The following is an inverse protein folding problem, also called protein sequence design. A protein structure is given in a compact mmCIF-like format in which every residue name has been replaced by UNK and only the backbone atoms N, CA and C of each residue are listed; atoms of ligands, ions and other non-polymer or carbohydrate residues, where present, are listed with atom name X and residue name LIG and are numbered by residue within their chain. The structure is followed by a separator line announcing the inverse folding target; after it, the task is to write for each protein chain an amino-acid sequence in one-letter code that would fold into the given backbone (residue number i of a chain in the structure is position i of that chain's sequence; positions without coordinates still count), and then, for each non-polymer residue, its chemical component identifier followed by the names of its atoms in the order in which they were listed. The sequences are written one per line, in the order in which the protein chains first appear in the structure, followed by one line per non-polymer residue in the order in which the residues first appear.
data_IF_598141485724
#
_entry.id   IF_598141485724
#
_cell.length_a   1.000
_cell.length_b   1.000
_cell.length_c   1.000
_cell.angle_alpha   90.00
_cell.angle_beta   90.00
_cell.angle_gamma   90.00
#
_symmetry.space_group_name_H-M   'P 1'
#
loop_
_entity.id
_entity.type
_entity.pdbx_description
1 polymer ?
#
# COMPACT_ATOMS: atom_id res chain seq x y z
N UNK A 1 -43.58 9.34 -48.78
CA UNK A 1 -42.26 7.74 -48.41
C UNK A 1 -41.51 8.72 -48.93
N UNK A 2 -40.95 9.19 -50.26
CA UNK A 2 -40.25 9.95 -50.72
C UNK A 2 -39.26 11.29 -50.48
N UNK A 3 -39.91 11.47 -49.49
CA UNK A 3 -38.78 13.00 -49.17
C UNK A 3 -38.29 12.73 -47.68
N UNK A 4 -38.17 11.48 -47.37
CA UNK A 4 -37.69 10.72 -45.78
C UNK A 4 -36.63 9.87 -46.19
N UNK A 5 -36.48 9.36 -47.68
CA UNK A 5 -35.55 8.38 -48.29
C UNK A 5 -34.72 9.45 -48.85
N UNK A 6 -34.16 10.66 -48.86
CA UNK A 6 -33.36 11.80 -49.18
C UNK A 6 -32.36 12.17 -48.09
N UNK A 7 -32.98 12.41 -46.78
CA UNK A 7 -32.31 12.78 -46.28
C UNK A 7 -31.55 11.38 -45.03
N UNK A 8 -31.83 10.52 -45.14
CA UNK A 8 -31.27 8.90 -45.12
C UNK A 8 -29.62 8.71 -45.89
N UNK A 9 -30.26 8.76 -47.36
CA UNK A 9 -29.41 8.98 -48.06
C UNK A 9 -28.32 10.22 -48.03
N UNK A 10 -28.41 11.00 -47.85
CA UNK A 10 -27.15 12.20 -47.58
C UNK A 10 -26.30 12.03 -46.77
N UNK A 11 -27.35 11.29 -45.12
CA UNK A 11 -26.63 10.92 -44.06
C UNK A 11 -25.71 9.82 -44.02
N UNK A 12 -25.63 8.94 -44.96
CA UNK A 12 -24.82 7.40 -45.01
C UNK A 12 -23.87 8.35 -46.46
N UNK A 13 -23.94 9.26 -46.90
CA UNK A 13 -22.51 9.28 -47.87
C UNK A 13 -21.65 10.55 -46.92
N UNK A 14 -22.11 11.34 -45.92
CA UNK A 14 -21.27 11.37 -44.76
C UNK A 14 -20.09 11.29 -44.14
N UNK A 15 -19.87 9.57 -44.34
CA UNK A 15 -19.42 8.87 -43.53
C UNK A 15 -18.19 8.19 -44.12
N UNK A 16 -17.99 8.45 -45.54
CA UNK A 16 -17.14 8.00 -46.40
C UNK A 16 -16.29 9.10 -46.78
N UNK A 17 -15.42 9.85 -45.67
CA UNK A 17 -14.25 10.52 -45.88
C UNK A 17 -13.36 9.71 -44.93
N UNK A 18 -13.29 8.98 -45.50
CA UNK A 18 -11.39 8.40 -44.49
C UNK A 18 -10.90 9.20 -44.89
N UNK A 19 -9.75 9.08 -43.64
CA UNK A 19 -8.86 9.97 -43.64
C UNK A 19 -7.83 9.40 -44.09
N UNK A 20 -7.10 10.40 -45.35
CA UNK A 20 -5.80 9.77 -45.71
C UNK A 20 -5.24 8.80 -45.34
N UNK A 21 -5.22 7.69 -46.25
CA UNK A 21 -4.26 6.71 -45.23
C UNK A 21 -2.58 6.74 -45.60
N UNK A 22 -2.48 7.92 -44.91
CA UNK A 22 -0.63 7.96 -44.80
C UNK A 22 -0.55 6.71 -43.66
N UNK A 23 0.67 6.04 -44.50
CA UNK A 23 1.15 4.59 -44.30
C UNK A 23 1.35 4.62 -42.28
N UNK A 24 0.91 4.56 -41.76
CA UNK A 24 1.03 4.09 -40.01
C UNK A 24 1.99 3.19 -39.94
N UNK A 25 3.45 3.31 -40.18
CA UNK A 25 4.37 2.20 -39.79
C UNK A 25 4.61 2.43 -38.72
N UNK A 26 4.43 1.63 -37.69
CA UNK A 26 4.61 1.36 -36.49
C UNK A 26 6.02 2.05 -35.85
N UNK A 27 6.20 3.56 -35.40
CA UNK A 27 6.87 3.84 -34.55
C UNK A 27 8.39 2.97 -34.25
N UNK A 28 9.48 3.42 -34.63
CA UNK A 28 10.06 2.58 -34.47
C UNK A 28 10.90 3.00 -33.18
N UNK A 29 10.37 4.18 -32.52
CA UNK A 29 10.32 4.35 -31.36
C UNK A 29 9.94 3.70 -30.52
N UNK A 30 10.28 3.45 -29.08
CA UNK A 30 9.34 2.82 -28.43
C UNK A 30 8.25 3.64 -27.84
N UNK A 31 7.13 2.95 -28.45
CA UNK A 31 5.79 3.98 -27.74
C UNK A 31 6.20 4.26 -26.32
N UNK A 32 6.15 5.36 -25.85
CA UNK A 32 5.89 6.13 -24.46
C UNK A 32 4.90 6.46 -23.74
N UNK A 33 3.59 5.21 -23.95
CA UNK A 33 2.29 5.11 -22.84
C UNK A 33 2.75 6.23 -22.20
N UNK A 34 2.53 7.11 -22.42
CA UNK A 34 2.32 8.25 -20.89
C UNK A 34 3.00 8.57 -19.85
N UNK A 35 4.66 8.57 -20.13
CA UNK A 35 5.74 9.27 -19.59
C UNK A 35 6.17 8.24 -18.48
N UNK A 36 5.92 7.28 -19.20
CA UNK A 36 6.77 6.01 -17.94
C UNK A 36 8.50 6.53 -18.04
N UNK A 37 8.41 7.08 -16.66
CA UNK A 37 10.28 7.23 -16.76
C UNK A 37 11.06 6.01 -17.09
N UNK A 38 12.22 6.16 -17.83
CA UNK A 38 12.87 5.52 -18.45
C UNK A 38 13.56 5.46 -16.83
N UNK A 39 13.86 3.95 -16.90
CA UNK A 39 15.30 3.29 -15.70
C UNK A 39 16.54 3.08 -16.39
N UNK A 40 17.34 3.57 -15.89
CA UNK A 40 17.56 4.25 -14.47
C UNK A 40 17.19 6.04 -15.12
N UNK A 41 16.56 6.38 -13.73
CA UNK A 41 16.57 8.08 -13.40
C UNK A 41 17.62 8.56 -13.46
N UNK A 42 18.73 8.11 -13.40
CA UNK A 42 19.95 9.19 -12.83
C UNK A 42 21.23 8.55 -13.18
N UNK A 43 22.30 8.98 -12.89
CA UNK A 43 23.50 8.24 -12.91
C UNK A 43 24.58 8.31 -11.72
N UNK A 44 23.66 7.34 -10.74
CA UNK A 44 24.21 7.20 -9.48
C UNK A 44 24.15 5.78 -9.03
N UNK A 45 25.04 5.32 -8.01
CA UNK A 45 25.41 3.70 -7.65
C UNK A 45 24.13 2.91 -7.30
N UNK A 46 23.03 3.90 -7.03
CA UNK A 46 22.12 3.22 -6.51
C UNK A 46 20.86 2.35 -8.00
N UNK A 47 21.46 3.60 -8.82
CA UNK A 47 20.78 3.41 -10.27
C UNK A 47 20.59 1.94 -10.55
N UNK A 48 21.79 1.30 -10.72
CA UNK A 48 21.64 -0.38 -11.18
C UNK A 48 21.23 -1.07 -10.57
N UNK A 49 21.21 -0.33 -8.99
CA UNK A 49 20.24 -1.68 -7.95
C UNK A 49 19.42 -1.06 -8.06
N UNK A 50 18.42 -0.22 -8.33
CA UNK A 50 16.93 -0.06 -8.79
C UNK A 50 16.47 -0.56 -10.45
N UNK A 51 17.57 -0.96 -11.14
CA UNK A 51 16.69 -1.83 -12.25
C UNK A 51 17.30 -2.85 -12.07
N UNK A 52 18.17 -3.86 -11.31
CA UNK A 52 17.98 -4.85 -10.88
C UNK A 52 16.59 -5.26 -9.76
N UNK A 53 16.49 -4.61 -9.44
CA UNK A 53 14.95 -4.48 -8.35
C UNK A 53 13.48 -4.72 -9.21
N UNK A 54 13.66 -3.46 -10.19
CA UNK A 54 12.52 -3.43 -10.79
C UNK A 54 12.36 -4.76 -11.29
N UNK A 55 13.73 -5.12 -12.15
CA UNK A 55 13.46 -6.44 -13.23
C UNK A 55 13.12 -7.95 -12.17
N UNK A 56 13.66 -7.83 -11.26
CA UNK A 56 13.78 -9.16 -10.39
C UNK A 56 11.70 -9.22 -9.90
N UNK A 57 11.76 -7.64 -9.76
CA UNK A 57 10.26 -8.42 -8.67
C UNK A 57 8.99 -7.31 -10.09
N UNK A 58 9.53 -7.29 -11.38
CA UNK A 58 8.61 -7.18 -12.56
C UNK A 58 7.59 -5.67 -12.25
N UNK A 59 8.69 -4.52 -11.15
CA UNK A 59 8.00 -3.50 -11.02
C UNK A 59 8.88 -2.32 -11.13
N UNK A 60 8.36 -0.88 -11.03
CA UNK A 60 9.16 0.11 -11.65
C UNK A 60 9.23 0.93 -10.34
N UNK A 61 10.41 0.95 -9.68
CA UNK A 61 10.49 1.59 -8.59
C UNK A 61 11.16 2.97 -9.07
N UNK A 62 10.22 4.34 -8.63
CA UNK A 62 11.05 5.35 -8.81
C UNK A 62 11.35 6.26 -7.68
N UNK A 63 12.54 7.00 -7.50
CA UNK A 63 12.82 7.81 -6.93
C UNK A 63 12.76 9.35 -7.47
N UNK A 64 11.92 9.19 -8.78
CA UNK A 64 11.88 10.93 -9.60
C UNK A 64 10.18 10.79 -10.03
N UNK A 65 9.60 11.34 -9.66
CA UNK A 65 7.91 11.16 -10.05
C UNK A 65 7.19 12.69 -9.38
N UNK A 66 6.43 12.87 -10.64
CA UNK A 66 5.64 14.40 -10.11
C UNK A 66 4.03 13.65 -9.73
N UNK A 67 3.02 14.83 -8.85
CA UNK A 67 2.12 14.55 -7.79
C UNK A 67 1.25 13.37 -8.58
N UNK A 68 0.87 13.58 -10.39
CA UNK A 68 -0.34 12.77 -10.56
C UNK A 68 0.22 10.81 -10.51
N UNK A 69 1.47 10.95 -10.36
CA UNK A 69 1.89 9.44 -9.78
C UNK A 69 1.02 8.87 -8.77
N UNK A 70 1.16 10.11 -7.97
CA UNK A 70 0.75 9.21 -5.94
C UNK A 70 -0.71 9.40 -6.37
N UNK A 71 -1.24 10.80 -6.57
CA UNK A 71 -2.49 11.00 -6.18
C UNK A 71 -3.81 10.50 -6.87
N UNK A 72 -3.68 10.20 -8.48
CA UNK A 72 -3.99 9.61 -9.30
C UNK A 72 -5.37 8.26 -9.19
N UNK A 73 -6.65 8.13 -8.94
CA UNK A 73 -7.34 7.53 -8.68
C UNK A 73 -8.49 8.11 -9.65
N UNK A 74 -9.33 7.06 -10.63
CA UNK A 74 -10.55 7.06 -11.30
C UNK A 74 -11.21 7.60 -11.00
N UNK A 75 -11.32 7.80 -9.44
CA UNK A 75 -12.81 8.67 -8.96
C UNK A 75 -12.08 9.43 -7.36
N UNK A 76 -10.83 9.68 -7.28
CA UNK A 76 -10.49 10.09 -6.13
C UNK A 76 -9.11 10.64 -6.22
N UNK A 77 -9.19 12.01 -5.95
CA UNK A 77 -8.19 13.08 -5.25
C UNK A 77 -7.61 12.72 -3.97
N UNK A 78 -6.66 12.54 -3.65
CA UNK A 78 -6.07 12.00 -2.41
C UNK A 78 -5.31 13.44 -1.74
N UNK A 79 -4.88 14.07 -2.52
CA UNK A 79 -4.22 15.24 -1.94
C UNK A 79 -4.98 16.01 -0.90
N UNK A 80 -3.73 16.46 0.13
CA UNK A 80 -4.28 17.64 0.81
C UNK A 80 -4.48 18.94 0.06
N UNK A 81 -5.60 20.12 0.52
CA UNK A 81 -5.24 21.28 -0.26
C UNK A 81 -5.76 22.30 0.67
N UNK A 82 -5.68 23.66 0.58
CA UNK A 82 -5.79 24.91 0.80
C UNK A 82 -7.14 25.54 0.16
N UNK A 83 -8.24 25.43 1.58
CA UNK A 83 -9.30 25.71 0.60
C UNK A 83 -9.72 27.10 0.95
N UNK A 84 -9.17 28.22 -0.08
CA UNK A 84 -9.12 29.38 0.03
C UNK A 84 -10.73 30.40 0.16
N UNK A 85 -11.45 29.24 -0.11
CA UNK A 85 -12.68 30.10 0.36
C UNK A 85 -13.63 30.04 1.48
N UNK A 86 -13.13 28.83 2.10
CA UNK A 86 -13.55 28.43 3.29
C UNK A 86 -12.32 28.64 4.18
N UNK A 87 -11.29 29.51 3.91
CA UNK A 87 -10.55 29.70 4.86
C UNK A 87 -9.89 28.44 5.50
N UNK A 88 -9.37 27.17 5.17
CA UNK A 88 -9.14 25.75 5.67
C UNK A 88 -8.58 24.61 4.98
N UNK A 89 -7.52 24.05 5.88
CA UNK A 89 -6.80 22.75 5.04
C UNK A 89 -8.33 21.60 4.86
N UNK A 90 -8.10 21.18 3.50
CA UNK A 90 -8.85 20.01 3.37
C UNK A 90 -7.89 18.63 3.39
N UNK A 91 -8.15 17.97 4.22
CA UNK A 91 -7.06 16.97 4.61
C UNK A 91 -6.77 15.95 3.63
N UNK A 92 -5.56 15.71 3.80
CA UNK A 92 -4.75 14.62 2.59
C UNK A 92 -3.80 13.93 2.39
N UNK A 93 -3.12 13.66 1.73
CA UNK A 93 -1.63 13.46 1.33
C UNK A 93 -0.65 14.21 1.03
N UNK A 94 0.70 14.42 1.13
CA UNK A 94 1.17 15.44 1.11
C UNK A 94 2.27 14.15 0.91
N UNK A 95 3.01 14.45 -0.48
CA UNK A 95 4.13 13.40 -1.05
C UNK A 95 4.73 14.15 -2.24
N UNK A 96 6.59 13.77 -1.78
CA UNK A 96 7.96 14.55 -2.38
C UNK A 96 8.52 13.21 -2.62
N UNK A 97 9.10 13.56 -4.29
CA UNK A 97 10.12 12.45 -4.33
C UNK A 97 11.50 12.56 -3.60
N UNK A 98 12.23 11.58 -3.46
CA UNK A 98 13.13 10.93 -2.77
C UNK A 98 14.61 12.19 -3.32
N UNK A 99 14.91 12.63 -1.77
CA UNK A 99 16.34 13.17 -2.19
C UNK A 99 17.72 12.57 -2.20
N UNK A 100 17.87 12.41 -3.70
CA UNK A 100 19.02 11.70 -4.25
C UNK A 100 19.97 11.72 -3.46
N UNK A 101 20.26 12.23 -2.59
CA UNK A 101 21.27 12.06 -1.24
C UNK A 101 20.78 10.82 -0.89
N UNK A 102 19.98 10.35 -0.17
CA UNK A 102 19.61 9.35 0.38
C UNK A 102 18.81 8.38 -0.23
N UNK A 103 18.51 8.01 -1.19
CA UNK A 103 17.55 7.06 -1.87
C UNK A 103 18.57 5.68 -2.00
N UNK A 104 20.17 5.53 -1.68
CA UNK A 104 20.94 4.27 -1.67
C UNK A 104 20.49 3.92 -0.30
N UNK A 105 20.54 4.89 0.92
CA UNK A 105 19.63 4.63 2.29
C UNK A 105 18.69 3.94 2.42
N UNK A 106 17.46 4.43 2.00
CA UNK A 106 15.73 4.40 1.54
C UNK A 106 15.77 3.03 0.85
N UNK A 107 16.65 2.68 -0.19
CA UNK A 107 16.86 1.25 -0.72
C UNK A 107 16.93 -0.08 0.45
N UNK A 108 18.06 0.58 1.07
CA UNK A 108 18.78 -0.70 1.93
C UNK A 108 17.78 -0.45 3.59
N UNK A 109 16.94 0.36 3.79
CA UNK A 109 15.71 0.28 4.09
C UNK A 109 14.84 -0.65 4.18
N UNK A 110 14.04 -0.65 2.50
CA UNK A 110 13.64 -0.96 2.53
C UNK A 110 14.10 -2.84 1.81
N UNK A 111 14.76 -2.91 1.79
CA UNK A 111 15.28 -4.04 1.80
C UNK A 111 15.43 -4.62 2.97
N UNK A 112 16.16 -4.30 3.73
CA UNK A 112 16.49 -4.77 5.04
C UNK A 112 15.29 -4.95 5.94
N UNK A 113 14.28 -4.57 5.90
CA UNK A 113 13.06 -4.13 6.72
C UNK A 113 11.84 -4.04 5.99
N UNK A 114 11.80 -4.40 4.74
CA UNK A 114 10.35 -5.12 4.13
C UNK A 114 10.63 -6.11 3.02
N UNK A 115 11.49 -6.04 2.07
CA UNK A 115 11.45 -7.09 1.01
C UNK A 115 12.05 -8.60 1.57
N UNK A 116 13.40 -8.61 2.42
CA UNK A 116 13.90 -9.67 3.19
C UNK A 116 12.48 -10.91 3.66
N UNK A 117 11.66 -10.23 4.03
CA UNK A 117 10.35 -10.80 4.23
C UNK A 117 9.99 -11.94 3.38
N UNK A 118 9.34 -11.72 2.07
CA UNK A 118 8.99 -12.31 1.15
C UNK A 118 9.96 -12.93 0.01
N UNK A 119 9.37 -13.94 -0.26
CA UNK A 119 9.87 -14.62 -1.60
C UNK A 119 10.25 -14.39 -2.64
N UNK A 120 10.94 -14.16 -3.33
CA UNK A 120 11.20 -13.80 -4.48
C UNK A 120 9.93 -14.08 -5.84
N UNK A 121 9.37 -14.96 -5.70
CA UNK A 121 8.20 -15.86 -6.54
C UNK A 121 7.05 -14.81 -5.98
N UNK A 122 7.10 -14.32 -5.28
CA UNK A 122 5.90 -14.32 -4.28
C UNK A 122 5.89 -12.78 -4.63
N UNK A 123 6.78 -11.84 -4.89
CA UNK A 123 7.10 -10.36 -5.14
C UNK A 123 6.97 -10.30 -6.38
N UNK A 124 7.83 -10.68 -7.41
CA UNK A 124 7.56 -10.85 -8.62
C UNK A 124 5.68 -10.91 -9.27
N UNK A 125 5.50 -12.17 -8.12
CA UNK A 125 3.51 -12.01 -8.65
C UNK A 125 2.96 -11.00 -8.28
N UNK A 126 3.33 -9.96 -6.85
CA UNK A 126 2.42 -9.44 -6.27
C UNK A 126 2.89 -7.94 -6.26
N UNK A 127 3.80 -7.83 -6.36
CA UNK A 127 4.28 -6.29 -6.36
C UNK A 127 3.59 -5.30 -7.52
N UNK A 128 3.27 -4.36 -6.64
CA UNK A 128 2.18 -3.58 -7.80
C UNK A 128 3.40 -3.17 -8.99
N UNK A 129 2.95 -1.94 -10.17
CA UNK A 129 3.30 -1.83 -11.31
C UNK A 129 4.53 -0.57 -11.12
N UNK A 130 4.06 -0.18 -9.91
CA UNK A 130 5.07 1.49 -9.31
C UNK A 130 5.46 1.20 -8.15
N UNK A 131 6.66 1.38 -7.53
CA UNK A 131 7.13 1.93 -6.53
C UNK A 131 7.75 2.96 -6.37
N UNK A 132 6.71 3.91 -5.16
CA UNK A 132 7.30 5.56 -5.04
C UNK A 132 8.87 5.23 -4.03
N UNK A 133 9.56 5.73 -3.81
CA UNK A 133 10.68 6.49 -2.98
C UNK A 133 10.48 7.74 -2.60
N UNK A 134 9.79 8.48 -1.48
CA UNK A 134 9.50 9.51 -1.19
C UNK A 134 9.99 10.25 0.17
N UNK A 135 10.38 11.56 -0.21
CA UNK A 135 10.71 12.01 0.83
C UNK A 135 10.32 12.65 1.86
N UNK A 136 9.10 12.34 1.58
CA UNK A 136 7.96 12.99 2.12
C UNK A 136 6.55 12.08 1.65
N UNK A 137 6.04 11.18 2.80
CA UNK A 137 5.10 10.68 2.50
C UNK A 137 4.02 10.79 3.64
N UNK A 138 3.17 11.76 4.33
CA UNK A 138 2.22 12.16 5.19
C UNK A 138 1.50 13.26 4.99
N UNK A 139 0.11 12.40 6.20
CA UNK A 139 -1.48 12.98 5.98
C UNK A 139 -1.16 14.14 6.77
N UNK A 140 -1.62 15.18 5.77
CA UNK A 140 -2.31 16.69 6.45
C UNK A 140 -3.27 16.39 7.05
N UNK A 141 -3.78 17.41 8.47
CA UNK A 141 -4.89 17.42 9.07
C UNK A 141 -6.17 18.17 8.58
N UNK A 142 -6.57 17.61 8.89
CA UNK A 142 -7.90 19.40 8.77
C UNK A 142 -7.56 20.24 9.59
N UNK A 143 -8.13 21.51 9.65
CA UNK A 143 -7.94 22.15 10.10
C UNK A 143 -8.98 23.60 9.65
N UNK A 144 -9.67 24.48 10.61
CA UNK A 144 -10.18 25.41 10.12
C UNK A 144 -10.38 26.58 10.80
N UNK A 145 -8.73 26.69 10.96
CA UNK A 145 -8.13 28.08 11.42
C UNK A 145 -7.18 28.99 10.40
N UNK A 146 -7.60 28.74 9.38
CA UNK A 146 -6.97 29.09 8.35
C UNK A 146 -5.18 28.16 8.00
N UNK A 147 -4.38 29.15 6.73
CA UNK A 147 -3.14 28.31 6.45
C UNK A 147 -2.13 28.52 8.16
N UNK A 148 -1.85 27.45 8.65
CA UNK A 148 -0.69 27.01 10.05
C UNK A 148 0.27 27.88 9.81
N UNK A 149 1.32 28.44 10.16
CA UNK A 149 2.95 28.47 9.89
C UNK A 149 3.89 27.17 9.67
N UNK A 150 3.35 26.04 10.40
CA UNK A 150 3.74 24.63 9.90
C UNK A 150 2.16 23.45 9.88
N UNK A 151 2.23 23.20 8.98
CA UNK A 151 1.41 22.06 8.76
C UNK A 151 1.23 20.87 9.16
N UNK A 152 0.22 20.31 10.27
CA UNK A 152 0.03 19.66 11.03
C UNK A 152 0.05 18.20 10.23
N UNK A 153 0.84 17.51 10.28
CA UNK A 153 1.62 16.17 9.71
C UNK A 153 1.55 15.22 10.35
N UNK A 154 0.93 13.99 10.06
CA UNK A 154 1.50 12.53 10.46
C UNK A 154 2.09 12.14 9.28
N UNK A 155 3.10 11.37 10.14
CA UNK A 155 4.09 10.45 9.15
C UNK A 155 3.36 9.31 8.86
N UNK A 156 3.42 9.02 7.55
CA UNK A 156 3.25 7.75 6.76
C UNK A 156 4.22 6.93 6.53
N UNK A 157 4.75 5.59 6.71
CA UNK A 157 5.67 5.56 6.74
C UNK A 157 6.15 4.28 5.03
N UNK A 158 4.07 4.15 5.09
CA UNK A 158 4.21 3.44 3.48
C UNK A 158 2.95 3.61 3.45
N UNK A 159 2.30 3.57 1.78
CA UNK A 159 1.06 3.42 1.51
C UNK A 159 0.78 2.70 0.26
N UNK A 160 -0.24 2.15 0.31
CA UNK A 160 -0.87 1.69 -1.04
C UNK A 160 -1.85 2.27 -1.82
N UNK A 161 -1.58 2.96 -3.06
CA UNK A 161 -2.45 3.72 -3.96
C UNK A 161 -2.86 2.69 -5.09
N UNK A 162 -3.77 3.22 -5.88
CA UNK A 162 -4.29 2.39 -6.86
C UNK A 162 -3.62 1.42 -7.45
N UNK A 163 -2.18 1.69 -8.02
CA UNK A 163 -1.34 0.82 -9.25
C UNK A 163 0.03 1.06 -7.99
N UNK A 164 0.05 1.63 -7.30
CA UNK A 164 1.59 1.62 -6.57
C UNK A 164 1.37 1.49 -5.37
N UNK A 165 2.54 0.83 -4.78
CA UNK A 165 3.16 1.17 -3.11
C UNK A 165 4.07 2.49 -3.07
N UNK A 166 4.11 3.48 -2.20
CA UNK A 166 4.68 4.31 -1.95
C UNK A 166 5.43 4.21 -0.57
N UNK A 167 6.79 4.47 -0.43
CA UNK A 167 7.62 4.78 0.91
C UNK A 167 7.86 5.45 1.51
N UNK A 168 8.05 6.21 2.24
CA UNK A 168 8.32 7.42 3.08
C UNK A 168 10.20 6.93 3.47
N UNK A 169 10.95 7.92 3.88
CA UNK A 169 12.18 8.13 4.45
C UNK A 169 13.17 8.22 3.49
N UNK A 170 12.96 8.50 2.38
CA UNK A 170 13.93 9.29 1.23
C UNK A 170 14.53 10.86 1.70
N UNK A 171 14.79 10.58 3.03
CA UNK A 171 15.10 11.91 3.30
C UNK A 171 16.83 11.70 4.21
N UNK A 172 17.06 12.85 4.56
CA UNK A 172 18.49 12.58 5.54
C UNK A 172 18.16 12.11 6.99
N UNK A 173 16.90 11.88 7.28
CA UNK A 173 16.72 11.31 8.84
C UNK A 173 16.44 9.52 8.42
N UNK A 174 16.72 9.22 7.74
CA UNK A 174 16.88 7.49 7.33
C UNK A 174 18.32 7.12 8.03
N UNK A 175 19.08 8.37 8.02
CA UNK A 175 20.42 7.83 8.63
C UNK A 175 20.23 7.65 10.21
N UNK A 176 19.52 8.42 10.90
CA UNK A 176 19.38 8.62 12.67
C UNK A 176 17.68 8.43 12.56
N UNK A 177 17.12 7.20 11.80
CA UNK A 177 16.13 6.32 12.62
C UNK A 177 16.37 5.86 13.62
N UNK A 178 15.83 6.23 14.79
CA UNK A 178 15.52 4.87 15.97
C UNK A 178 15.28 3.78 15.66
N UNK A 179 15.36 2.74 16.34
CA UNK A 179 15.11 1.13 16.23
C UNK A 179 13.76 1.29 16.73
N UNK A 180 12.91 2.39 17.13
CA UNK A 180 11.53 2.28 16.96
C UNK A 180 11.16 2.51 15.96
N UNK A 181 11.56 3.61 15.14
CA UNK A 181 11.20 4.25 14.25
C UNK A 181 11.16 3.25 12.90
N UNK A 182 12.27 2.22 12.83
CA UNK A 182 12.87 1.26 12.07
C UNK A 182 12.07 -0.15 12.11
N UNK A 183 11.57 -0.37 13.11
CA UNK A 183 10.30 -1.33 13.73
C UNK A 183 8.56 -0.69 13.15
N UNK A 184 8.62 0.40 13.52
CA UNK A 184 7.09 1.02 12.94
C UNK A 184 7.01 1.09 11.77
N UNK A 185 8.55 1.71 10.72
CA UNK A 185 8.57 1.27 9.13
C UNK A 185 8.41 -0.42 8.93
N UNK A 186 9.05 -0.64 9.55
CA UNK A 186 8.63 -2.27 8.97
C UNK A 186 6.88 -2.86 9.17
N UNK A 187 6.54 -2.74 10.50
CA UNK A 187 5.51 -3.42 10.66
C UNK A 187 4.42 -2.48 9.44
N UNK A 188 4.51 -1.44 9.30
CA UNK A 188 3.40 -0.35 8.03
C UNK A 188 3.69 -1.17 6.79
N UNK A 189 4.53 -1.22 6.77
CA UNK A 189 5.31 -1.44 5.35
C UNK A 189 4.75 -2.84 5.06
N UNK A 190 5.13 -3.89 6.03
CA UNK A 190 4.36 -5.05 5.57
C UNK A 190 2.84 -4.96 5.65
N UNK A 191 2.14 -4.27 6.66
CA UNK A 191 0.81 -4.37 6.65
C UNK A 191 0.32 -3.73 5.86
N UNK A 192 0.42 -2.93 4.93
CA UNK A 192 0.36 -2.23 4.11
C UNK A 192 0.26 -3.10 2.58
N UNK A 193 1.48 -3.90 2.62
CA UNK A 193 1.71 -4.98 1.49
C UNK A 193 0.58 -5.99 1.70
N UNK A 194 0.35 -6.57 2.96
CA UNK A 194 -0.29 -7.77 2.69
C UNK A 194 -1.90 -7.66 2.59
N UNK A 195 -2.17 -5.95 3.12
CA UNK A 195 -3.98 -5.91 3.42
C UNK A 195 -3.97 -5.19 1.60
N UNK A 196 -3.00 -5.21 0.96
CA UNK A 196 -2.72 -4.74 -0.57
C UNK A 196 -3.18 -5.94 -1.28
N UNK A 197 -2.59 -7.11 -1.03
CA UNK A 197 -2.55 -7.91 -1.35
C UNK A 197 -3.87 -9.61 -1.24
N UNK A 198 -4.48 -9.11 -0.06
CA UNK A 198 -5.91 -9.08 0.27
C UNK A 198 -7.13 -8.53 -0.07
N UNK A 199 -6.94 -7.47 -0.87
CA UNK A 199 -8.15 -6.53 -1.50
C UNK A 199 -7.75 -6.69 -2.23
N UNK A 200 -6.94 -6.84 -3.16
CA UNK A 200 -7.06 -6.88 -4.70
C UNK A 200 -7.04 -9.19 -5.32
N UNK A 201 -7.08 -9.71 -3.48
CA UNK A 201 -7.84 -11.05 -4.08
C UNK A 201 -6.20 -11.54 -4.71
N UNK A 202 -4.75 -11.08 -4.55
CA UNK A 202 -3.50 -11.65 -4.59
C UNK A 202 -3.31 -13.02 -3.89
N UNK A 203 -3.80 -12.81 -2.34
CA UNK A 203 -3.55 -13.79 -0.96
C UNK A 203 -5.67 -13.66 -0.83
N UNK A 204 -5.57 -15.09 -0.65
CA UNK A 204 -7.20 -15.24 0.08
C UNK A 204 -7.11 -15.36 1.72
N UNK A 205 -8.29 -14.91 2.02
CA UNK A 205 -8.37 -15.21 3.63
C UNK A 205 -8.97 -16.24 4.10
N UNK A 206 -8.27 -16.54 4.98
CA UNK A 206 -8.78 -18.02 5.37
C UNK A 206 -10.07 -18.35 5.49
N UNK A 207 -10.66 -19.83 5.57
CA UNK A 207 -12.17 -20.12 5.89
C UNK A 207 -12.18 -20.51 7.00
N UNK A 208 -11.23 -20.90 7.36
CA UNK A 208 -10.64 -21.36 8.70
C UNK A 208 -10.59 -20.18 9.88
N UNK A 209 -10.32 -19.40 9.66
CA UNK A 209 -9.89 -18.00 10.39
C UNK A 209 -11.18 -17.41 10.48
N UNK A 210 -12.06 -17.50 9.60
CA UNK A 210 -13.62 -16.82 9.31
C UNK A 210 -14.54 -17.33 9.56
N UNK A 211 -14.39 -18.46 9.62
CA UNK A 211 -15.74 -19.01 10.29
C UNK A 211 -15.64 -19.45 11.86
N UNK A 212 -14.29 -18.74 12.49
CA UNK A 212 -14.12 -18.93 13.97
C UNK A 212 -15.32 -17.73 14.82
N UNK A 213 -15.39 -16.88 13.98
CA UNK A 213 -16.20 -15.94 14.36
C UNK A 213 -18.11 -15.80 13.77
N UNK A 214 -18.58 -15.39 14.23
CA UNK A 214 -19.79 -15.07 13.51
C UNK A 214 -20.28 -13.25 13.49
N UNK A 215 -19.68 -12.81 12.04
CA UNK A 215 -19.68 -11.04 12.05
C UNK A 215 -21.22 -10.67 12.30
N UNK A 216 -22.40 -11.81 12.51
CA UNK A 216 -23.68 -11.17 12.41
C UNK A 216 -24.17 -10.45 14.02
N UNK A 217 -23.68 -11.57 14.84
CA UNK A 217 -23.57 -11.32 15.88
C UNK A 217 -23.82 -10.35 16.52
N UNK A 218 -24.44 -9.97 17.84
CA UNK A 218 -24.82 -8.93 18.85
C UNK A 218 -23.34 -8.75 19.72
N UNK A 219 -22.60 -8.22 19.25
CA UNK A 219 -21.48 -7.91 19.94
C UNK A 219 -20.56 -6.35 20.15
N UNK A 220 -20.24 -6.06 21.60
CA UNK A 220 -19.45 -5.00 21.82
C UNK A 220 -18.32 -4.67 22.23
N UNK A 221 -17.75 -3.61 22.46
CA UNK A 221 -16.30 -3.46 22.45
C UNK A 221 -15.77 -4.57 23.95
N UNK A 222 -16.86 -4.38 25.20
CA UNK A 222 -16.81 -5.14 26.07
C UNK A 222 -16.11 -6.70 26.24
N UNK A 223 -17.10 -7.42 24.74
CA UNK A 223 -16.92 -8.65 25.27
C UNK A 223 -16.28 -9.14 23.56
N UNK A 224 -15.93 -8.00 23.50
CA UNK A 224 -15.14 -8.70 21.77
C UNK A 224 -13.86 -9.94 21.77
N UNK A 225 -13.16 -9.92 22.68
CA UNK A 225 -12.28 -11.07 22.51
C UNK A 225 -13.32 -12.52 23.16
N UNK A 226 -13.87 -12.19 23.47
CA UNK A 226 -15.36 -13.28 23.56
C UNK A 226 -16.11 -14.57 21.78
N UNK A 227 -15.23 -13.28 21.27
CA UNK A 227 -15.41 -13.70 19.68
C UNK A 227 -14.14 -13.98 19.08
N UNK A 228 -13.55 -13.39 19.44
CA UNK A 228 -11.84 -13.58 18.69
C UNK A 228 -11.48 -12.55 17.93
N UNK A 229 -12.28 -11.11 18.64
CA UNK A 229 -12.08 -9.80 17.64
C UNK A 229 -11.21 -8.79 18.22
N UNK A 230 -9.90 -8.74 17.42
CA UNK A 230 -8.93 -7.52 18.50
C UNK A 230 -9.37 -6.48 18.64
N UNK A 231 -10.04 -5.89 17.44
CA UNK A 231 -10.78 -4.36 17.68
C UNK A 231 -12.43 -4.08 16.90
N UNK A 232 -12.99 -3.80 17.91
CA UNK A 232 -14.77 -3.25 17.38
C UNK A 232 -14.58 -2.72 16.91
N UNK A 233 -14.35 -1.69 16.13
CA UNK A 233 -14.50 -0.98 15.03
C UNK A 233 -14.35 -1.67 13.71
N UNK A 234 -13.43 -2.46 13.81
CA UNK A 234 -12.75 -3.30 12.57
C UNK A 234 -13.74 -4.38 12.46
N UNK A 235 -14.75 -5.25 13.28
CA UNK A 235 -14.83 -6.41 13.26
C UNK A 235 -15.94 -6.44 12.02
N UNK A 236 -15.42 -6.54 10.81
CA UNK A 236 -15.58 -7.15 9.46
C UNK A 236 -14.88 -8.10 9.14
N UNK A 237 -15.33 -9.10 8.39
CA UNK A 237 -14.41 -10.16 8.29
C UNK A 237 -12.79 -9.10 7.72
N UNK A 238 -12.85 -8.38 6.60
CA UNK A 238 -11.63 -7.38 6.31
C UNK A 238 -10.45 -6.97 7.22
N UNK A 239 -11.70 -6.27 7.98
CA UNK A 239 -10.92 -5.27 8.85
C UNK A 239 -10.25 -6.42 10.05
N UNK A 240 -10.86 -7.81 11.02
CA UNK A 240 -10.66 -8.48 11.70
C UNK A 240 -9.17 -9.08 10.79
N UNK A 241 -9.20 -9.04 10.02
CA UNK A 241 -8.28 -9.98 9.25
C UNK A 241 -7.00 -8.93 9.53
N UNK A 242 -7.30 -7.84 8.89
CA UNK A 242 -6.39 -6.70 9.19
C UNK A 242 -5.63 -6.24 10.43
N UNK A 243 -6.36 -6.79 11.30
CA UNK A 243 -6.25 -6.41 13.19
C UNK A 243 -4.97 -7.10 13.41
N UNK A 244 -5.66 -8.35 13.34
CA UNK A 244 -4.41 -9.64 13.59
C UNK A 244 -3.75 -9.61 12.42
N UNK A 245 -3.16 -9.33 11.35
CA UNK A 245 -1.96 -9.65 10.76
C UNK A 245 -1.19 -7.93 11.39
N UNK A 246 -1.85 -7.24 11.78
CA UNK A 246 -1.20 -5.76 11.86
C UNK A 246 -0.78 -6.31 13.82
N UNK A 247 -1.55 -7.23 14.46
CA UNK A 247 -1.15 -7.39 16.03
C UNK A 247 0.03 -8.47 16.02
N UNK A 248 -0.11 -9.69 14.79
CA UNK A 248 1.53 -10.45 15.07
C UNK A 248 2.70 -9.67 14.33
N UNK A 249 2.35 -9.08 13.35
CA UNK A 249 3.63 -8.43 12.55
C UNK A 249 4.43 -7.56 12.87
N UNK A 250 3.60 -6.91 14.07
CA UNK A 250 4.38 -5.81 15.19
C UNK A 250 4.51 -6.05 16.22
N UNK A 251 4.25 -7.43 16.87
CA UNK A 251 4.52 -7.73 18.09
C UNK A 251 5.27 -9.45 18.44
N UNK A 252 6.21 -8.98 19.66
CA UNK A 252 7.15 -10.30 19.15
C UNK A 252 5.87 -11.42 20.12
N UNK A 253 6.50 -13.02 19.74
CA UNK A 253 5.19 -13.58 19.74
C UNK A 253 5.87 -13.95 22.01
N UNK A 254 6.68 -13.93 22.37
CA UNK A 254 6.80 -13.56 23.86
C UNK A 254 5.50 -12.55 24.53
N UNK A 255 5.72 -11.26 23.76
CA UNK A 255 4.32 -10.64 24.29
C UNK A 255 2.96 -10.60 24.28
N UNK A 256 2.62 -11.31 22.88
CA UNK A 256 1.53 -12.01 22.67
C UNK A 256 1.33 -12.75 23.64
N UNK A 257 1.74 -13.78 24.27
CA UNK A 257 1.50 -14.72 25.41
C UNK A 257 1.55 -14.07 26.51
N UNK A 258 2.36 -13.02 27.15
CA UNK A 258 2.93 -12.47 28.37
C UNK A 258 1.75 -12.06 29.01
N UNK A 259 2.01 -11.67 29.86
CA UNK A 259 0.75 -11.05 31.01
C UNK A 259 0.02 -9.57 30.40
N UNK A 260 -1.49 -9.52 29.85
CA UNK A 260 -1.98 -8.82 29.86
C UNK A 260 -1.66 -9.25 27.97
N UNK A 261 -1.12 -9.64 27.29
CA UNK A 261 -1.04 -10.13 25.94
C UNK A 261 -2.28 -10.70 25.11
N UNK A 262 -2.68 -10.68 23.75
CA UNK A 262 -3.88 -11.10 23.15
C UNK A 262 -3.57 -12.37 23.28
N UNK A 263 -3.09 -13.21 23.57
CA UNK A 263 -3.02 -14.96 23.46
C UNK A 263 -3.10 -15.37 25.01
N UNK A 264 -2.76 -14.12 26.20
CA UNK A 264 -3.58 -15.05 27.70
C UNK A 264 -3.94 -15.45 27.53
N UNK A 265 -4.11 -16.33 28.63
CA UNK A 265 -5.24 -17.42 28.95
C UNK A 265 -6.51 -15.76 29.85
N UNK A 266 -5.95 -15.10 30.51
CA UNK A 266 -6.70 -13.87 30.97
C UNK A 266 -7.31 -12.77 30.36
N UNK A 267 -6.58 -12.66 28.97
CA UNK A 267 -7.33 -12.09 27.96
C UNK A 267 -8.64 -13.13 26.95
N UNK A 268 -7.54 -14.30 26.55
CA UNK A 268 -8.43 -14.96 25.88
C UNK A 268 -8.87 -16.51 26.42
N UNK A 269 -9.77 -15.73 27.33
CA UNK A 269 -10.39 -16.84 28.13
C UNK A 269 -11.45 -18.00 27.17
N UNK A 270 -11.37 -17.66 26.13
CA UNK A 270 -12.35 -18.37 25.25
C UNK A 270 -11.56 -19.30 24.28
N UNK A 271 -10.21 -19.13 24.22
CA UNK A 271 -9.50 -19.27 23.12
C UNK A 271 -9.70 -19.36 21.82
N UNK A 272 -10.53 -17.86 21.27
CA UNK A 272 -11.68 -17.55 20.11
C UNK A 272 -9.89 -16.36 19.45
N UNK A 273 -9.23 -16.04 20.35
CA UNK A 273 -7.83 -15.00 19.45
C UNK A 273 -6.84 -16.42 19.29
N UNK A 274 -6.55 -17.64 19.89
CA UNK A 274 -5.62 -18.25 20.09
C UNK A 274 -6.12 -18.68 18.27
N UNK A 275 -7.19 -19.56 18.63
CA UNK A 275 -7.74 -20.13 17.32
C UNK A 275 -7.61 -19.42 16.23
N UNK A 276 -7.86 -17.98 16.06
CA UNK A 276 -7.50 -17.60 14.92
C UNK A 276 -6.21 -16.94 14.56
N UNK A 277 -5.57 -16.69 15.90
CA UNK A 277 -3.74 -16.58 15.04
C UNK A 277 -2.88 -17.93 14.78
N UNK A 278 -3.47 -19.05 15.19
CA UNK A 278 -3.10 -20.14 14.64
C UNK A 278 -3.71 -20.61 13.32
N UNK A 279 -4.85 -20.13 13.23
CA UNK A 279 -5.69 -20.40 11.72
C UNK A 279 -5.13 -19.58 11.03
N UNK A 280 -4.27 -18.12 11.01
CA UNK A 280 -3.68 -17.22 10.34
C UNK A 280 -1.94 -17.75 10.26
N UNK A 281 -1.55 -18.41 11.02
CA UNK A 281 0.00 -18.84 10.97
C UNK A 281 0.56 -19.83 10.18
N UNK A 282 -0.80 -20.38 10.28
CA UNK A 282 -0.79 -21.70 9.04
C UNK A 282 -0.85 -21.64 8.14
N UNK A 283 -1.95 -20.80 7.79
CA UNK A 283 -2.92 -20.11 6.50
C UNK A 283 -1.31 -19.66 5.60
N UNK A 284 -0.85 -18.33 6.44
CA UNK A 284 0.19 -17.69 5.87
C UNK A 284 1.35 -18.74 5.31
N UNK A 285 2.09 -19.41 6.39
CA UNK A 285 3.09 -20.05 6.13
C UNK A 285 2.99 -21.39 4.49
N UNK A 286 1.67 -22.04 4.83
CA UNK A 286 1.67 -23.05 3.93
C UNK A 286 1.24 -22.69 2.49
N UNK A 287 0.36 -21.03 2.59
CA UNK A 287 -0.27 -21.24 0.87
C UNK A 287 0.57 -20.54 0.19
N UNK A 288 1.45 -19.23 1.00
CA UNK A 288 2.30 -18.12 0.51
C UNK A 288 4.13 -18.18 0.95
N UNK A 289 4.13 -19.51 2.12
CA UNK A 289 5.68 -19.38 2.46
C UNK A 289 5.98 -17.96 3.42
N UNK A 290 4.75 -17.37 3.85
CA UNK A 290 5.03 -16.13 5.09
C UNK A 290 5.15 -16.34 6.71
N UNK A 291 5.93 -16.36 6.72
CA UNK A 291 6.40 -16.45 8.56
C UNK A 291 5.82 -15.23 9.31
N UNK A 292 4.70 -14.65 9.61
CA UNK A 292 4.27 -13.47 10.08
C UNK A 292 4.94 -13.48 11.57
N UNK A 293 5.03 -14.27 12.40
CA UNK A 293 5.39 -14.44 13.74
C UNK A 293 7.10 -14.19 13.52
N UNK A 294 7.74 -14.85 12.50
CA UNK A 294 9.29 -14.17 12.41
C UNK A 294 9.12 -12.67 12.19
N UNK A 295 8.17 -12.02 11.45
CA UNK A 295 7.89 -10.93 11.12
C UNK A 295 7.93 -10.28 12.19
N UNK A 296 6.84 -10.76 13.27
CA UNK A 296 6.96 -9.50 14.24
C UNK A 296 8.25 -10.14 15.55
N UNK A 297 8.97 -11.27 15.55
CA UNK A 297 9.90 -11.49 16.16
C UNK A 297 11.59 -11.10 16.31
N UNK A 298 11.58 -9.86 14.75
CA UNK A 298 12.42 -9.66 13.90
C UNK A 298 12.16 -7.56 15.00
N UNK A 299 12.60 -7.65 15.48
CA UNK A 299 13.12 -6.35 16.50
C UNK A 299 14.00 -5.85 16.43
N UNK A 300 14.52 -4.82 16.14
CA UNK A 300 15.65 -4.10 16.81
C UNK A 300 15.73 -3.58 17.57
N UNK A 301 16.62 -3.44 18.01
CA UNK A 301 17.30 -3.19 19.67
C UNK A 301 17.86 -2.29 19.62
#
# INVERSE_FOLDING_TARGET
MKTRIWILIGMLMGVVVSCSEDSISPSTDPETFDGLYSLPQGNHDYDARIVELSNKYNTRIYYKFVDKDYYWGVSTDIRWRFDTVNNRIVAGYDALPADENYVGEQLDLLENHFLKYFSDTLLLRTMPYRVLLSSVFDYIIYSSTGMPEVLPRTLVNAYSGYDYLAFNWGNANVKTMTSEQINAFKNDAVCVFLQRLADKELIKRSTAFTSVTNYGASMTAANMYEFGILHYSYRTIAGDWEQYVKAIVSTPYEQLIAPGGILHPDIDKKQMIRKKYDYMINHFKEEYNIDLQAIGDDVQN
#
